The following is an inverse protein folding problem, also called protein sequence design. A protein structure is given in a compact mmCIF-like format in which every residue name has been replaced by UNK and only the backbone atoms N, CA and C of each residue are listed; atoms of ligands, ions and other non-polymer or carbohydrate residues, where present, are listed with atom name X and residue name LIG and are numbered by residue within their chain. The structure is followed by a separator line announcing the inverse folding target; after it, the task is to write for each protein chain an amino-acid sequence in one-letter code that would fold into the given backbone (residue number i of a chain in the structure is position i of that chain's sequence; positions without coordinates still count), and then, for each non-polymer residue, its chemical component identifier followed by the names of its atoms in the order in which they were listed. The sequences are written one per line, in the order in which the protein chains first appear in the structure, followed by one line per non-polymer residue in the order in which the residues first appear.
data_IF_598988534299
#
_entry.id   IF_598988534299
#
_cell.length_a   1.000
_cell.length_b   1.000
_cell.length_c   1.000
_cell.angle_alpha   90.00
_cell.angle_beta   90.00
_cell.angle_gamma   90.00
#
_symmetry.space_group_name_H-M   'P 1'
#
loop_
_entity.id
_entity.type
_entity.pdbx_description
1 polymer ?
#
# COMPACT_ATOMS: atom_id res chain seq x y z
N UNK A 1 10.37 -1.80 -2.39
CA UNK A 1 11.24 -2.67 -3.11
C UNK A 1 11.81 -2.35 -4.44
N UNK A 2 12.83 -2.78 -4.60
CA UNK A 2 13.66 -2.63 -5.82
C UNK A 2 13.85 -4.10 -7.04
N UNK A 3 13.80 -3.60 -7.96
CA UNK A 3 13.46 -4.47 -9.26
C UNK A 3 15.01 -4.64 -9.73
N UNK A 4 15.08 -6.45 -9.52
CA UNK A 4 16.50 -6.76 -9.69
C UNK A 4 16.49 -6.83 -11.36
N UNK A 5 18.05 -6.43 -11.78
CA UNK A 5 18.47 -6.26 -13.07
C UNK A 5 18.07 -6.51 -14.01
N UNK A 6 17.72 -6.73 -15.32
CA UNK A 6 16.50 -7.19 -16.31
C UNK A 6 15.47 -7.46 -16.01
N UNK A 7 14.69 -6.61 -14.60
CA UNK A 7 13.28 -7.46 -14.56
C UNK A 7 12.66 -6.35 -14.86
N UNK A 8 11.59 -6.32 -15.55
CA UNK A 8 10.33 -5.34 -15.78
C UNK A 8 8.85 -5.29 -14.89
N UNK A 9 8.04 -4.64 -14.14
CA UNK A 9 6.91 -4.52 -14.07
C UNK A 9 5.67 -3.90 -14.24
N UNK A 10 4.79 -4.36 -15.03
CA UNK A 10 3.80 -4.04 -15.14
C UNK A 10 3.27 -2.96 -14.36
N UNK A 11 2.82 -1.59 -14.70
CA UNK A 11 2.48 -0.95 -13.63
C UNK A 11 0.85 -0.85 -13.57
N UNK A 12 0.01 -1.29 -14.83
CA UNK A 12 -1.52 -1.47 -14.87
C UNK A 12 -1.47 -2.92 -14.02
N UNK A 13 -0.89 -4.22 -14.51
CA UNK A 13 -1.08 -5.27 -13.70
C UNK A 13 -0.35 -5.04 -12.04
N UNK A 14 -0.12 -4.02 -11.75
CA UNK A 14 0.50 -4.34 -9.82
C UNK A 14 -0.46 -3.19 -9.63
N UNK A 15 -1.21 -2.36 -10.31
CA UNK A 15 -2.53 -1.63 -10.08
C UNK A 15 -3.26 -2.53 -9.62
N UNK A 16 -4.13 -3.44 -10.98
CA UNK A 16 -5.19 -4.54 -10.87
C UNK A 16 -4.54 -5.12 -9.91
N UNK A 17 -3.70 -5.76 -9.33
CA UNK A 17 -3.53 -6.71 -8.23
C UNK A 17 -3.75 -6.27 -6.98
N UNK A 18 -3.22 -4.67 -6.73
CA UNK A 18 -3.57 -4.20 -5.98
C UNK A 18 -4.97 -4.15 -5.17
N UNK A 19 -5.71 -3.70 -6.31
CA UNK A 19 -6.83 -3.54 -6.13
C UNK A 19 -7.61 -5.09 -5.54
N UNK A 20 -7.35 -5.40 -6.40
CA UNK A 20 -7.50 -7.50 -5.72
C UNK A 20 -6.73 -7.70 -4.31
N UNK A 21 -5.70 -7.05 -3.80
CA UNK A 21 -5.37 -7.55 -2.58
C UNK A 21 -5.65 -6.48 -1.91
N UNK A 22 -5.77 -5.47 -2.10
CA UNK A 22 -6.90 -4.10 -1.20
C UNK A 22 -8.22 -4.88 -0.97
N UNK A 23 -9.09 -5.40 -1.66
CA UNK A 23 -10.35 -5.71 -1.84
C UNK A 23 -10.61 -7.47 -0.93
N UNK A 24 -9.31 -7.83 -1.24
CA UNK A 24 -9.58 -9.30 0.05
C UNK A 24 -9.02 -8.58 0.94
N UNK A 25 -8.78 -7.95 1.48
CA UNK A 25 -8.18 -7.78 3.21
C UNK A 25 -9.29 -6.48 3.61
N UNK A 26 -9.89 -6.49 4.36
CA UNK A 26 -11.00 -5.77 5.09
C UNK A 26 -10.07 -4.16 5.90
N UNK A 27 -9.01 -4.79 6.33
CA UNK A 27 -8.12 -3.64 7.07
C UNK A 27 -7.25 -2.83 6.79
N UNK A 28 -6.94 -3.01 4.89
CA UNK A 28 -6.88 -2.09 4.12
C UNK A 28 -7.28 -0.91 3.97
N UNK A 29 -8.52 -1.09 4.07
CA UNK A 29 -9.69 -0.57 3.56
C UNK A 29 -10.51 -0.43 4.81
N UNK A 30 -10.20 -0.08 6.06
CA UNK A 30 -11.20 0.14 6.81
C UNK A 30 -11.17 1.61 7.85
N UNK A 31 -12.24 2.68 7.93
CA UNK A 31 -12.49 3.56 8.83
C UNK A 31 -12.36 3.53 9.73
N UNK A 32 -11.80 4.31 10.35
CA UNK A 32 -11.84 4.81 12.06
C UNK A 32 -12.78 6.26 12.15
N UNK A 33 -13.51 6.13 12.92
CA UNK A 33 -14.06 7.39 13.48
C UNK A 33 -14.58 7.35 14.70
N UNK A 34 -14.35 8.34 15.37
CA UNK A 34 -15.33 8.75 16.83
C UNK A 34 -16.45 9.39 16.65
N UNK A 35 -17.63 8.00 17.50
CA UNK A 35 -19.05 8.70 17.75
C UNK A 35 -18.85 9.35 18.89
N UNK A 36 -18.84 11.16 18.85
CA UNK A 36 -19.41 11.96 19.75
C UNK A 36 -20.63 11.64 20.76
N UNK A 37 -21.57 11.21 20.07
CA UNK A 37 -22.34 10.99 20.80
C UNK A 37 -22.58 9.98 21.72
N UNK A 38 -21.93 8.88 21.02
CA UNK A 38 -21.71 7.29 21.87
C UNK A 38 -20.23 7.37 22.83
N UNK A 39 -19.59 8.34 22.28
CA UNK A 39 -18.55 8.50 23.11
C UNK A 39 -17.79 7.30 22.89
N UNK A 40 -17.26 6.88 21.68
CA UNK A 40 -17.17 5.23 21.34
C UNK A 40 -15.80 5.53 20.08
N UNK A 41 -15.18 5.08 19.71
CA UNK A 41 -13.96 4.86 18.71
C UNK A 41 -14.78 3.63 17.49
N UNK A 42 -15.30 3.68 16.24
CA UNK A 42 -16.09 3.04 15.58
C UNK A 42 -14.97 2.68 14.31
N UNK A 43 -15.35 1.38 13.92
CA UNK A 43 -14.65 1.32 12.56
C UNK A 43 -15.71 0.23 11.58
N UNK A 44 -15.30 0.91 10.29
CA UNK A 44 -16.24 0.63 9.68
C UNK A 44 -14.98 0.41 8.30
N UNK A 45 -15.91 -1.30 7.73
CA UNK A 45 -14.92 -1.55 6.57
C UNK A 45 -15.63 -0.63 5.32
N UNK A 46 -14.86 -0.01 4.63
CA UNK A 46 -15.08 0.63 3.63
C UNK A 46 -15.17 -0.22 1.93
N UNK A 47 -16.48 -0.08 1.66
CA UNK A 47 -16.55 -1.07 0.53
C UNK A 47 -16.38 -0.15 -1.09
N UNK A 48 -16.60 -1.09 -2.40
CA UNK A 48 -16.14 -0.05 -3.24
C UNK A 48 -18.06 0.37 -3.90
N UNK A 49 -18.59 0.09 -3.27
CA UNK A 49 -19.97 0.51 -3.13
C UNK A 49 -20.81 1.56 -2.87
N UNK A 50 -19.91 1.87 -1.23
CA UNK A 50 -19.89 2.76 -0.68
C UNK A 50 -19.38 4.98 -0.69
N UNK A 51 -19.33 4.58 -2.26
CA UNK A 51 -19.27 5.93 -3.17
C UNK A 51 -17.71 6.18 -4.19
N UNK A 52 -17.82 5.51 -4.70
CA UNK A 52 -16.53 5.90 -6.19
C UNK A 52 -15.24 5.98 -5.21
N UNK A 53 -14.92 5.37 -4.23
CA UNK A 53 -13.91 6.00 -3.28
C UNK A 53 -12.98 5.27 -3.94
N UNK A 54 -11.87 5.38 -3.89
CA UNK A 54 -10.40 4.69 -3.90
C UNK A 54 -10.50 3.63 -2.71
N UNK A 55 -9.81 2.62 -2.34
CA UNK A 55 -9.84 2.01 -1.39
C UNK A 55 -8.32 2.27 -0.72
N UNK A 56 -7.60 2.72 -1.65
CA UNK A 56 -6.44 3.20 -1.62
C UNK A 56 -5.69 4.41 -2.32
N UNK A 57 -4.59 4.99 -2.19
CA UNK A 57 -4.17 6.07 -2.88
C UNK A 57 -2.65 5.03 -3.32
N UNK A 58 -2.69 5.75 -5.21
CA UNK A 58 -1.24 5.49 -5.92
C UNK A 58 -0.91 6.55 -6.13
N UNK A 59 0.21 7.00 -5.70
CA UNK A 59 1.34 8.28 -6.22
C UNK A 59 2.22 7.92 -7.03
N UNK A 60 2.85 9.09 -7.99
CA UNK A 60 3.76 8.67 -9.02
C UNK A 60 4.54 9.70 -8.96
N UNK A 61 5.88 9.50 -8.34
CA UNK A 61 7.22 10.95 -9.00
C UNK A 61 7.90 10.27 -9.35
N UNK A 62 8.38 11.24 -10.45
CA UNK A 62 9.80 11.15 -10.99
C UNK A 62 11.29 11.53 -10.18
N UNK A 63 11.96 10.87 -9.99
CA UNK A 63 13.68 11.60 -9.35
C UNK A 63 14.66 11.37 -10.46
N UNK A 64 15.67 12.32 -10.38
CA UNK A 64 16.94 11.90 -11.44
C UNK A 64 18.23 12.17 -10.63
N UNK A 65 18.36 12.79 -9.10
CA UNK A 65 19.41 12.58 -8.35
C UNK A 65 19.12 12.17 -7.16
N UNK A 66 19.60 11.29 -6.08
CA UNK A 66 19.79 11.09 -5.05
C UNK A 66 19.30 11.90 -4.14
N UNK A 67 19.41 12.69 -3.97
CA UNK A 67 18.56 14.11 -3.13
C UNK A 67 17.58 14.18 -3.28
N UNK A 68 16.87 14.20 -4.39
CA UNK A 68 15.52 13.92 -4.80
C UNK A 68 14.70 12.91 -4.31
N UNK A 69 15.38 11.41 -4.23
CA UNK A 69 15.15 10.53 -3.97
C UNK A 69 15.13 10.11 -2.62
N UNK A 70 16.51 10.73 -1.87
CA UNK A 70 16.02 10.97 -0.03
C UNK A 70 15.05 12.24 0.53
N UNK A 71 14.86 13.08 -0.59
CA UNK A 71 13.61 13.72 -0.14
C UNK A 71 12.43 13.26 -0.10
N UNK A 72 11.79 12.68 -1.55
CA UNK A 72 10.64 11.53 -1.44
C UNK A 72 10.91 10.31 -0.19
N UNK A 73 11.58 9.76 -0.16
CA UNK A 73 12.17 8.84 1.09
C UNK A 73 11.96 9.46 2.03
N UNK A 74 12.26 10.85 2.32
CA UNK A 74 12.30 11.45 3.87
C UNK A 74 10.86 11.63 3.88
N UNK A 75 9.92 12.28 3.14
CA UNK A 75 8.55 12.68 2.93
C UNK A 75 7.56 11.31 3.23
N UNK A 76 7.98 10.35 2.59
CA UNK A 76 7.31 8.80 2.85
C UNK A 76 7.54 8.67 4.41
N UNK A 77 8.34 9.04 5.12
CA UNK A 77 8.84 8.61 6.52
C UNK A 77 7.84 9.25 7.24
N UNK A 78 7.81 10.48 7.18
CA UNK A 78 7.29 11.18 7.77
C UNK A 78 6.24 12.94 7.70
N UNK A 79 5.77 12.36 6.78
CA UNK A 79 4.60 13.06 6.55
C UNK A 79 3.13 12.30 7.09
N UNK A 80 2.79 12.77 8.08
CA UNK A 80 1.14 12.83 8.63
C UNK A 80 0.29 12.52 8.05
N UNK A 81 0.33 13.55 6.94
CA UNK A 81 -0.85 13.33 5.97
C UNK A 81 -1.57 12.74 5.55
N UNK A 82 -0.19 11.02 4.97
CA UNK A 82 -0.29 9.99 4.03
C UNK A 82 -1.54 9.51 4.01
N UNK A 83 -2.50 9.51 5.03
CA UNK A 83 -3.61 8.64 5.48
C UNK A 83 -4.63 9.33 5.82
N UNK A 84 -5.77 9.06 5.20
CA UNK A 84 -7.12 9.46 5.71
C UNK A 84 -7.62 8.59 6.39
N UNK A 85 -7.67 8.16 8.08
CA UNK A 85 -8.58 7.12 8.53
C UNK A 85 -9.78 7.06 8.42
N UNK A 86 -11.00 8.38 8.72
CA UNK A 86 -12.21 8.76 8.68
C UNK A 86 -12.49 8.34 7.05
N UNK A 87 -11.88 8.58 6.70
CA UNK A 87 -12.21 7.76 4.85
C UNK A 87 -11.92 6.34 4.45
N UNK A 88 -11.40 6.04 5.34
CA UNK A 88 -10.26 4.72 4.77
C UNK A 88 -9.21 4.36 4.21
N UNK A 89 -8.51 5.45 4.15
CA UNK A 89 -7.32 5.42 3.35
C UNK A 89 -6.08 5.31 3.84
N UNK A 90 -6.02 4.04 4.34
CA UNK A 90 -5.03 3.73 4.89
C UNK A 90 -4.04 2.84 4.50
N UNK A 91 -4.04 2.62 3.68
CA UNK A 91 -3.23 2.19 2.63
C UNK A 91 -2.74 2.93 1.24
N UNK A 92 -1.34 2.72 0.84
CA UNK A 92 -0.71 3.78 0.07
C UNK A 92 0.41 3.09 -0.81
N UNK A 93 0.14 3.16 -2.13
CA UNK A 93 1.51 2.73 -2.71
C UNK A 93 2.22 3.64 -4.04
N UNK A 94 3.39 4.00 -3.81
CA UNK A 94 3.84 4.74 -4.71
C UNK A 94 4.89 4.44 -5.25
N UNK A 95 5.01 5.06 -6.59
CA UNK A 95 5.58 4.67 -7.78
C UNK A 95 6.94 5.49 -8.42
N UNK A 96 7.82 5.49 -7.80
CA UNK A 96 8.97 6.33 -8.18
C UNK A 96 10.16 5.53 -9.61
N UNK A 97 9.70 6.65 -10.21
CA UNK A 97 10.78 6.46 -11.79
C UNK A 97 12.03 7.19 -11.75
N UNK A 98 13.31 6.58 -11.83
CA UNK A 98 14.25 6.91 -12.19
C UNK A 98 14.07 7.33 -13.65
N UNK A 99 14.68 8.80 -14.08
CA UNK A 99 14.88 9.12 -15.08
C UNK A 99 13.79 9.00 -16.05
N UNK A 100 12.55 8.91 -15.99
CA UNK A 100 11.29 8.79 -16.50
C UNK A 100 11.74 8.82 -18.29
N UNK A 101 12.52 7.65 -18.84
CA UNK A 101 12.91 7.66 -20.33
C UNK A 101 11.67 7.38 -20.95
N UNK A 102 10.55 7.94 -21.71
CA UNK A 102 9.29 7.73 -22.56
C UNK A 102 9.06 6.09 -23.21
N UNK A 103 8.74 5.04 -21.83
CA UNK A 103 7.45 4.13 -22.20
C UNK A 103 7.00 3.93 -21.57
N UNK A 104 5.65 4.00 -21.50
CA UNK A 104 4.06 2.86 -20.76
C UNK A 104 4.38 1.49 -20.39
N UNK A 105 3.57 1.84 -18.92
CA UNK A 105 3.12 0.66 -17.98
C UNK A 105 4.66 0.06 -17.81
N UNK A 106 5.80 0.34 -17.42
CA UNK A 106 6.74 -0.52 -17.23
C UNK A 106 7.71 0.25 -15.99
N UNK A 107 8.10 -0.68 -15.01
CA UNK A 107 8.75 -0.56 -13.67
C UNK A 107 10.20 -0.87 -14.51
N UNK A 108 11.64 -0.51 -14.25
CA UNK A 108 12.93 -0.80 -14.27
C UNK A 108 13.74 -1.07 -13.30
N UNK A 109 14.84 -1.90 -13.15
CA UNK A 109 15.84 -2.17 -12.00
C UNK A 109 15.93 -0.55 -11.16
N UNK A 110 16.07 0.44 -11.97
CA UNK A 110 16.47 1.99 -11.28
C UNK A 110 15.25 1.91 -10.07
N UNK A 111 13.70 1.87 -11.03
CA UNK A 111 12.27 1.87 -10.40
C UNK A 111 12.67 1.67 -8.64
N UNK A 112 11.79 2.56 -8.04
CA UNK A 112 11.16 1.91 -6.56
C UNK A 112 9.75 1.40 -6.53
N UNK A 113 9.03 0.47 -5.75
CA UNK A 113 7.76 0.80 -5.12
C UNK A 113 7.94 0.75 -3.63
N UNK A 114 7.08 1.70 -3.29
CA UNK A 114 7.05 1.95 -1.79
C UNK A 114 5.41 1.60 -1.15
N UNK A 115 5.32 0.62 -0.29
CA UNK A 115 4.09 0.57 0.46
C UNK A 115 4.32 1.44 1.38
N UNK A 116 2.91 1.64 1.63
CA UNK A 116 2.88 2.54 2.90
C UNK A 116 1.38 1.72 3.44
N UNK A 117 1.38 1.63 4.93
CA UNK A 117 0.23 1.37 5.80
C UNK A 117 0.17 2.10 7.02
N UNK A 118 -1.04 2.17 7.15
CA UNK A 118 -1.17 3.24 8.83
C UNK A 118 -1.25 2.00 9.73
N UNK A 119 -0.37 1.85 10.62
CA UNK A 119 -0.10 0.63 11.26
C UNK A 119 -1.27 0.14 12.89
N UNK A 120 -2.54 1.67 12.85
CA UNK A 120 -3.66 1.38 13.47
C UNK A 120 -4.33 -0.08 12.57
N UNK A 121 -4.19 -0.62 11.53
CA UNK A 121 -4.47 -1.51 10.84
C UNK A 121 -3.39 -2.20 10.29
N UNK A 122 -2.54 -2.57 10.63
CA UNK A 122 -1.62 -3.51 9.72
C UNK A 122 -0.44 -3.88 10.06
N UNK A 123 0.17 -4.75 10.84
CA UNK A 123 1.38 -4.99 11.47
C UNK A 123 2.60 -5.67 10.57
N UNK A 124 3.89 -5.80 10.68
CA UNK A 124 4.73 -6.28 10.13
C UNK A 124 4.49 -7.83 9.92
N UNK A 125 3.67 -8.63 10.21
CA UNK A 125 3.68 -10.33 10.16
C UNK A 125 2.62 -9.89 8.90
N UNK A 126 1.76 -9.07 9.12
CA UNK A 126 0.83 -8.59 8.16
C UNK A 126 1.17 -8.39 6.42
N UNK A 127 2.49 -8.20 6.89
CA UNK A 127 3.41 -7.62 5.27
C UNK A 127 3.98 -8.95 4.70
N UNK A 128 4.02 -9.99 5.08
CA UNK A 128 4.26 -11.12 4.48
C UNK A 128 3.04 -11.93 3.75
N UNK A 129 2.07 -11.70 4.42
CA UNK A 129 0.41 -12.02 3.65
C UNK A 129 0.47 -11.19 2.61
N UNK A 130 0.30 -9.89 2.66
CA UNK A 130 0.00 -8.84 1.91
C UNK A 130 0.91 -9.40 0.59
N UNK A 131 2.12 -9.23 0.59
CA UNK A 131 3.23 -9.31 -0.12
C UNK A 131 2.83 -11.30 -1.19
N UNK A 132 2.68 -12.24 -0.80
CA UNK A 132 2.35 -13.33 -1.14
C UNK A 132 1.15 -13.29 -1.81
N UNK A 133 0.21 -12.27 -1.16
CA UNK A 133 -1.19 -12.55 -2.05
C UNK A 133 -1.15 -11.48 -3.53
N UNK A 134 0.05 -10.23 -2.86
CA UNK A 134 -0.13 -8.72 -3.85
C UNK A 134 0.92 -9.80 -5.04
N UNK A 135 2.02 -10.01 -4.81
CA UNK A 135 2.63 -11.68 -6.10
C UNK A 135 1.62 -12.12 -6.46
N UNK A 136 0.74 -13.41 -6.15
CA UNK A 136 -0.36 -14.19 -6.50
C UNK A 136 -1.15 -13.59 -7.49
N UNK A 137 -2.06 -12.53 -6.88
CA UNK A 137 -2.69 -11.82 -7.80
C UNK A 137 -2.08 -11.01 -8.92
N UNK A 138 -0.84 -10.64 -8.88
CA UNK A 138 0.02 -10.34 -9.59
C UNK A 138 0.41 -11.21 -11.22
N UNK A 139 0.80 -12.41 -10.64
CA UNK A 139 1.08 -13.42 -11.26
C UNK A 139 0.04 -14.51 -11.93
N UNK A 140 -1.18 -14.36 -11.49
CA UNK A 140 -2.35 -15.02 -12.14
C UNK A 140 -3.73 -14.07 -12.10
N UNK A 141 -3.72 -13.20 -11.89
CA UNK A 141 -4.94 -12.24 -12.21
C UNK A 141 -6.14 -12.71 -11.26
N UNK A 142 -5.64 -13.48 -10.32
CA UNK A 142 -6.60 -13.89 -9.35
C UNK A 142 -6.34 -14.37 -8.06
N UNK A 143 -7.03 -13.97 -6.64
CA UNK A 143 -6.72 -14.55 -5.71
C UNK A 143 -7.61 -15.93 -5.27
N UNK A 144 -6.75 -16.63 -4.91
CA UNK A 144 -7.74 -17.82 -4.04
C UNK A 144 -8.16 -17.26 -2.82
N UNK A 145 -9.44 -17.15 -2.61
CA UNK A 145 -10.49 -17.04 -1.25
C UNK A 145 -9.84 -18.23 -0.41
N UNK A 146 -8.81 -18.02 0.74
CA UNK A 146 -8.43 -19.04 1.86
C UNK A 146 -9.06 -18.14 2.70
N UNK A 147 -9.93 -18.30 3.62
CA UNK A 147 -10.07 -17.53 4.93
C UNK A 147 -9.12 -17.71 5.88
N UNK A 148 -7.60 -18.70 5.61
CA UNK A 148 -7.15 -18.51 7.10
C UNK A 148 -5.76 -17.63 6.23
N UNK A 149 -5.83 -16.75 5.53
CA UNK A 149 -5.03 -15.87 4.92
C UNK A 149 -5.39 -14.44 4.84
N UNK A 150 -6.81 -14.24 5.55
CA UNK A 150 -7.20 -13.23 5.71
C UNK A 150 -6.21 -12.22 6.69
N UNK A 151 -6.00 -11.02 6.46
CA UNK A 151 -5.56 -10.03 7.26
C UNK A 151 -6.75 -9.97 8.58
N UNK A 152 -6.39 -10.69 9.62
CA UNK A 152 -6.94 -10.21 10.74
C UNK A 152 -6.22 -9.52 11.89
N UNK A 153 -7.09 -8.76 12.11
CA UNK A 153 -6.15 -7.26 13.11
C UNK A 153 -5.57 -8.30 14.41
N UNK A 154 -4.62 -7.99 14.79
CA UNK A 154 -4.22 -7.94 16.15
C UNK A 154 -3.31 -7.10 17.27
N UNK A 155 -4.31 -6.72 17.67
CA UNK A 155 -3.72 -5.28 18.63
C UNK A 155 -2.36 -5.41 19.08
N UNK A 156 -1.16 -5.91 18.39
CA UNK A 156 -0.08 -5.33 19.42
C UNK A 156 0.80 -4.04 19.45
N UNK A 157 0.36 -3.58 20.27
CA UNK A 157 0.72 -2.41 21.06
C UNK A 157 2.49 -2.24 20.62
N UNK A 158 3.12 -1.77 19.81
CA UNK A 158 4.31 -1.40 19.14
C UNK A 158 4.63 -0.44 18.17
N UNK A 159 4.96 0.94 18.72
CA UNK A 159 5.34 1.89 17.31
C UNK A 159 6.56 1.53 16.83
N UNK A 160 6.31 1.05 15.77
CA UNK A 160 7.63 0.99 15.00
C UNK A 160 7.27 1.30 13.85
N UNK A 161 8.16 2.68 13.39
CA UNK A 161 7.88 3.03 11.78
C UNK A 161 9.03 2.14 10.97
N UNK A 162 8.99 1.99 9.79
CA UNK A 162 9.98 0.97 8.95
C UNK A 162 9.55 2.25 7.47
N UNK A 163 11.15 2.32 6.84
CA UNK A 163 11.45 2.23 5.39
C UNK A 163 12.04 0.81 5.37
N UNK A 164 11.37 -0.43 4.57
CA UNK A 164 12.58 -1.17 3.59
C UNK A 164 12.77 -1.26 3.08
N UNK A 165 14.36 -0.78 3.63
CA UNK A 165 15.19 -1.29 2.61
C UNK A 165 15.81 -2.52 3.20
N UNK A 166 15.97 -3.18 2.25
CA UNK A 166 16.13 -4.94 2.78
C UNK A 166 17.40 -4.93 1.59
N UNK A 167 18.57 -5.47 2.33
CA UNK A 167 20.20 -5.90 1.62
C UNK A 167 19.92 -6.61 0.21
#
# INVERSE_FOLDING_TARGET
YRLHSGHTLSTEQLRHALHLTVNKHPSLHTSLHFDIQKNQLMQRVITHEDKNNNLFSVIETTYETDEQLNEVLHDEKRNPHLFDLAQGLVFRCHLLYYKQISSNDLLCDQDLLIFNCHHALFDLSSMNIFLHDLNQAYSTDQLLYDDNTNLRYLDCKYKYYFCISLF
#
